data_IF_155565107222
#
_entry.id   IF_155565107222
#
_cell.length_a   1.000
_cell.length_b   1.000
_cell.length_c   1.000
_cell.angle_alpha   90.00
_cell.angle_beta   90.00
_cell.angle_gamma   90.00
#
_symmetry.space_group_name_H-M   'P 1'
#
loop_
_entity.id
_entity.type
_entity.pdbx_description
1 polymer ?
#
# COMPACT_ATOMS: atom_id res chain seq x y z
N UNK A 1 -15.80 -17.69 -27.66
CA UNK A 1 -14.45 -16.19 -27.82
C UNK A 1 -14.47 -15.23 -27.77
N UNK A 2 -15.42 -14.73 -28.16
CA UNK A 2 -15.95 -13.00 -27.85
C UNK A 2 -15.70 -12.87 -26.29
N UNK A 3 -16.78 -13.70 -25.56
CA UNK A 3 -17.11 -13.16 -24.34
C UNK A 3 -15.69 -13.14 -23.60
N UNK A 4 -14.64 -14.36 -23.24
CA UNK A 4 -13.32 -14.35 -23.19
C UNK A 4 -12.35 -13.00 -22.96
N UNK A 5 -12.49 -12.97 -24.37
CA UNK A 5 -11.88 -11.56 -24.98
C UNK A 5 -12.37 -9.90 -24.03
N UNK A 6 -13.78 -9.66 -23.90
CA UNK A 6 -13.76 -8.39 -23.41
C UNK A 6 -13.84 -8.37 -21.60
N UNK A 7 -14.12 -9.91 -21.38
CA UNK A 7 -13.79 -10.17 -19.76
C UNK A 7 -12.30 -9.75 -19.45
N UNK A 8 -11.36 -10.17 -20.48
CA UNK A 8 -9.84 -9.92 -19.77
C UNK A 8 -9.69 -8.70 -20.13
N UNK A 9 -10.00 -7.77 -21.31
CA UNK A 9 -9.64 -6.44 -21.57
C UNK A 9 -10.28 -5.31 -20.06
N UNK A 10 -11.27 -6.19 -20.02
CA UNK A 10 -12.12 -5.44 -18.87
C UNK A 10 -11.43 -5.05 -17.63
N UNK A 11 -11.02 -6.70 -17.00
CA UNK A 11 -10.07 -6.52 -16.07
C UNK A 11 -8.68 -6.11 -15.97
N UNK A 12 -7.95 -5.83 -17.53
CA UNK A 12 -6.75 -5.43 -17.74
C UNK A 12 -6.99 -3.62 -17.58
N UNK A 13 -7.88 -3.07 -17.91
CA UNK A 13 -8.44 -1.96 -18.02
C UNK A 13 -8.58 -1.76 -16.19
N UNK A 14 -9.09 -2.33 -15.36
CA UNK A 14 -9.18 -2.76 -13.77
C UNK A 14 -7.64 -2.67 -13.05
N UNK A 15 -7.12 -4.08 -13.76
CA UNK A 15 -5.33 -3.70 -13.07
C UNK A 15 -4.67 -2.25 -13.50
N UNK A 16 -4.80 -1.53 -14.43
CA UNK A 16 -4.29 -0.29 -14.79
C UNK A 16 -4.48 1.19 -13.61
N UNK A 17 -5.84 0.72 -13.76
CA UNK A 17 -6.35 1.38 -12.73
C UNK A 17 -6.19 1.49 -11.52
N UNK A 18 -6.28 0.40 -10.80
CA UNK A 18 -5.75 -0.28 -9.86
C UNK A 18 -4.54 0.30 -9.41
N UNK A 19 -3.20 0.33 -10.61
CA UNK A 19 -1.62 0.47 -10.69
C UNK A 19 -1.75 2.59 -9.69
N UNK A 20 -3.06 2.86 -11.42
CA UNK A 20 -2.80 4.46 -10.88
C UNK A 20 -3.37 5.01 -9.56
N UNK A 21 -4.78 4.15 -9.09
CA UNK A 21 -4.78 4.51 -7.56
C UNK A 21 -3.99 4.04 -6.55
N UNK A 22 -2.55 3.55 -6.80
CA UNK A 22 -1.83 3.04 -5.43
C UNK A 22 -0.52 4.00 -5.47
N UNK A 23 -0.19 4.53 -7.53
CA UNK A 23 0.84 5.37 -7.30
C UNK A 23 0.14 6.98 -6.27
N UNK A 24 -1.26 7.22 -6.85
CA UNK A 24 -1.99 8.73 -6.34
C UNK A 24 -1.64 8.39 -4.63
N UNK A 25 -2.07 7.09 -4.43
CA UNK A 25 -1.74 7.22 -3.26
C UNK A 25 -0.69 7.40 -2.26
N UNK A 26 0.33 7.13 -2.98
CA UNK A 26 1.41 7.30 -2.94
C UNK A 26 2.11 8.32 -3.23
N UNK A 27 1.94 9.21 -3.66
CA UNK A 27 2.28 10.57 -4.34
C UNK A 27 1.83 11.57 -3.72
N UNK A 28 0.70 11.48 -2.76
CA UNK A 28 -0.43 12.30 -1.78
C UNK A 28 0.53 12.56 -0.85
N UNK A 29 1.71 12.01 -0.77
CA UNK A 29 2.46 12.64 0.46
C UNK A 29 3.81 13.50 0.00
N UNK A 30 3.61 13.96 -1.62
CA UNK A 30 4.63 14.87 -2.15
C UNK A 30 4.01 16.27 -1.37
N UNK A 31 3.48 16.60 -1.58
CA UNK A 31 2.69 17.98 -1.04
C UNK A 31 2.68 18.38 0.49
N UNK A 32 2.39 16.91 0.77
CA UNK A 32 3.02 16.98 2.92
C UNK A 32 4.60 17.10 3.26
N UNK A 33 5.27 16.45 2.43
CA UNK A 33 6.41 16.96 2.97
C UNK A 33 7.40 18.40 2.09
N UNK A 34 6.80 18.57 0.91
CA UNK A 34 7.06 19.80 0.65
C UNK A 34 7.15 20.91 1.72
N UNK A 35 5.44 21.22 2.41
CA UNK A 35 5.06 21.77 3.32
C UNK A 35 5.93 21.52 4.30
N UNK A 36 6.48 20.28 5.07
CA UNK A 36 7.13 20.08 6.14
C UNK A 36 8.80 20.75 5.86
N UNK A 37 8.97 20.45 4.76
CA UNK A 37 10.30 20.66 4.71
C UNK A 37 10.40 22.70 4.50
N UNK A 38 9.01 22.92 3.95
CA UNK A 38 9.09 24.79 4.23
C UNK A 38 8.60 25.27 5.37
N UNK A 39 8.68 24.13 6.46
CA UNK A 39 8.27 24.79 8.37
C UNK A 39 7.14 24.96 8.53
N UNK A 40 6.26 24.22 7.23
CA UNK A 40 4.60 24.50 7.55
C UNK A 40 4.00 22.92 8.13
N UNK A 41 3.35 23.13 9.05
CA UNK A 41 2.44 21.76 9.89
C UNK A 41 1.59 21.50 9.11
N UNK A 42 1.76 20.83 8.07
CA UNK A 42 0.65 20.42 6.91
C UNK A 42 -0.67 19.53 7.97
N UNK A 43 -1.72 19.43 8.00
CA UNK A 43 -2.81 18.48 9.22
C UNK A 43 -2.63 17.01 8.62
N UNK A 44 -2.35 15.83 9.25
CA UNK A 44 -2.42 14.44 8.70
C UNK A 44 -3.41 14.11 7.88
N UNK A 45 -4.61 14.58 8.84
CA UNK A 45 -5.68 13.87 8.47
C UNK A 45 -6.09 14.62 6.97
N UNK A 46 -5.97 15.01 6.56
CA UNK A 46 -5.67 15.05 4.88
C UNK A 46 -5.65 14.06 4.12
N UNK A 47 -4.41 14.17 4.55
CA UNK A 47 -3.72 13.26 3.64
C UNK A 47 -3.63 11.59 3.28
N UNK A 48 -3.75 11.63 4.72
CA UNK A 48 -4.15 10.28 5.72
C UNK A 48 -5.23 8.92 4.57
N UNK A 49 -6.55 10.03 4.48
CA UNK A 49 -7.13 8.71 3.83
C UNK A 49 -7.20 8.73 1.99
N UNK A 50 -6.60 9.75 1.78
CA UNK A 50 -6.17 9.53 0.53
C UNK A 50 -5.24 8.80 0.52
N UNK A 51 -4.20 8.65 1.23
CA UNK A 51 -3.26 7.69 1.11
C UNK A 51 -4.01 6.17 1.31
N UNK A 52 -4.29 5.86 2.12
CA UNK A 52 -5.21 4.98 2.14
C UNK A 52 -6.29 4.39 1.68
N UNK A 53 -7.04 4.92 1.01
CA UNK A 53 -7.68 4.79 -0.41
C UNK A 53 -7.16 4.33 -1.71
N UNK A 54 -6.01 5.10 -2.02
CA UNK A 54 -5.20 5.07 -2.70
C UNK A 54 -4.28 3.46 -2.86
N UNK A 55 -3.93 3.50 -2.03
CA UNK A 55 -2.75 1.52 -1.54
C UNK A 55 -3.63 0.65 -1.18
N UNK A 56 -4.33 0.74 -0.61
CA UNK A 56 -5.70 -0.03 0.08
C UNK A 56 -6.67 -0.46 -1.14
N UNK A 57 -7.06 0.37 -1.23
CA UNK A 57 -8.18 0.77 -3.24
C UNK A 57 -7.45 -0.08 -4.24
N UNK A 58 -6.31 0.45 -4.62
CA UNK A 58 -5.52 -0.13 -5.37
C UNK A 58 -5.29 -1.00 -5.69
N UNK A 59 -4.60 -1.67 -4.41
CA UNK A 59 -4.06 -3.13 -3.82
C UNK A 59 -5.14 -3.91 -4.18
N UNK A 60 -5.97 -3.82 -3.65
CA UNK A 60 -7.20 -4.77 -3.64
C UNK A 60 -7.95 -5.06 -5.45
N UNK A 61 -7.98 -3.78 -6.09
CA UNK A 61 -8.17 -3.66 -7.36
C UNK A 61 -8.03 -4.52 -8.44
N UNK A 62 -6.51 -4.35 -8.10
CA UNK A 62 -5.30 -5.05 -8.84
C UNK A 62 -5.60 -6.87 -8.43
N UNK A 63 -5.64 -7.45 -7.12
CA UNK A 63 -5.39 -8.44 -6.58
C UNK A 63 -7.03 -9.05 -7.06
N UNK A 64 -7.77 -8.02 -7.96
CA UNK A 64 -8.98 -8.65 -8.06
C UNK A 64 -8.79 -9.06 -9.45
N UNK A 65 -8.72 -7.94 -10.24
CA UNK A 65 -8.43 -8.03 -11.67
C UNK A 65 -7.31 -9.28 -12.35
N UNK A 66 -5.89 -9.34 -11.27
CA UNK A 66 -5.25 -10.68 -11.80
C UNK A 66 -6.12 -11.91 -11.88
N UNK A 67 -7.25 -12.04 -10.76
CA UNK A 67 -7.60 -13.04 -10.40
C UNK A 67 -8.92 -13.54 -11.67
N UNK A 68 -9.22 -12.11 -12.46
CA UNK A 68 -10.32 -12.02 -13.35
C UNK A 68 -9.24 -12.46 -14.64
N UNK A 69 -8.17 -12.10 -14.85
CA UNK A 69 -7.70 -12.58 -16.22
C UNK A 69 -6.71 -14.26 -15.82
N UNK A 70 -6.94 -14.64 -14.99
CA UNK A 70 -7.02 -16.94 -14.83
C UNK A 70 -5.50 -16.53 -14.38
N UNK A 71 -4.95 -15.71 -13.63
CA UNK A 71 -3.68 -15.47 -12.93
C UNK A 71 -3.59 -16.72 -11.76
N UNK A 72 -2.99 -17.99 -11.59
CA UNK A 72 -2.84 -18.87 -10.81
C UNK A 72 -2.87 -17.94 -9.36
N UNK A 73 -3.63 -18.79 -8.30
CA UNK A 73 -3.15 -18.02 -6.94
C UNK A 73 -1.58 -18.56 -6.66
N UNK A 74 -1.12 -17.11 -6.70
CA UNK A 74 0.30 -17.06 -6.42
C UNK A 74 0.32 -17.90 -5.52
N UNK A 75 0.87 -19.12 -4.76
CA UNK A 75 1.78 -19.47 -3.36
C UNK A 75 2.49 -18.31 -3.00
N UNK A 76 2.19 -17.96 -2.13
CA UNK A 76 2.79 -16.86 -1.53
C UNK A 76 4.04 -17.72 -0.63
N UNK A 77 5.36 -17.44 -0.76
CA UNK A 77 6.24 -17.41 0.17
C UNK A 77 6.38 -16.95 1.73
N UNK A 78 6.87 -17.53 2.11
CA UNK A 78 6.94 -17.27 3.90
C UNK A 78 7.48 -15.23 3.74
N UNK A 79 8.67 -15.27 2.84
CA UNK A 79 8.90 -13.96 2.79
C UNK A 79 7.78 -13.01 2.40
N UNK A 80 6.93 -13.40 1.29
CA UNK A 80 5.79 -12.42 0.89
C UNK A 80 5.08 -12.40 2.48
N UNK A 81 4.59 -13.56 2.99
CA UNK A 81 3.74 -13.14 3.74
C UNK A 81 4.13 -12.34 5.50
N UNK A 82 5.52 -12.60 5.44
CA UNK A 82 6.36 -11.58 6.34
C UNK A 82 6.42 -10.41 6.42
N UNK A 83 6.24 -9.71 4.94
CA UNK A 83 6.78 -8.71 4.35
C UNK A 83 5.34 -7.84 4.38
N UNK A 84 4.14 -8.64 3.86
CA UNK A 84 2.97 -8.15 3.89
C UNK A 84 2.33 -7.83 5.25
N UNK A 85 2.69 -8.77 6.21
CA UNK A 85 2.71 -8.82 7.65
C UNK A 85 3.39 -7.55 8.39
N UNK A 86 4.28 -7.22 8.06
CA UNK A 86 5.48 -5.87 8.27
C UNK A 86 4.42 -4.54 8.07
N UNK A 87 3.83 -4.32 6.56
CA UNK A 87 3.00 -3.24 6.29
C UNK A 87 1.93 -3.17 7.23
N UNK A 88 1.22 -4.54 7.06
CA UNK A 88 -0.06 -4.18 7.83
C UNK A 88 0.08 -3.66 9.40
N UNK A 89 1.20 -3.89 10.16
CA UNK A 89 1.47 -3.75 11.26
C UNK A 89 1.89 -2.28 11.17
N UNK A 90 2.77 -1.62 10.34
CA UNK A 90 2.95 -0.57 10.19
C UNK A 90 1.73 0.49 10.02
N UNK A 91 0.70 0.17 9.08
CA UNK A 91 -0.27 0.93 8.91
C UNK A 91 -0.99 0.55 10.50
N UNK A 92 -1.43 -0.45 10.97
CA UNK A 92 -1.61 -0.79 12.18
C UNK A 92 -1.92 0.43 13.21
N UNK A 93 -0.46 0.42 13.32
CA UNK A 93 0.38 1.98 14.45
C UNK A 93 -0.61 3.15 14.59
N UNK A 94 -1.71 3.58 13.61
CA UNK A 94 -2.41 4.80 13.05
C UNK A 94 -3.32 4.48 13.97
N UNK A 95 -3.94 2.87 14.24
CA UNK A 95 -5.29 3.17 14.83
C UNK A 95 -5.17 3.74 16.37
N UNK A 96 -4.01 3.80 17.16
CA UNK A 96 -4.24 4.16 18.91
C UNK A 96 -3.72 5.49 18.46
N UNK A 97 -2.89 6.63 17.13
CA UNK A 97 -3.21 7.53 16.82
C UNK A 97 -4.79 8.47 16.95
N UNK A 98 -5.61 7.69 15.76
CA UNK A 98 -6.46 7.96 15.39
C UNK A 98 -7.70 7.72 16.77
N UNK A 99 -7.67 6.75 17.68
CA UNK A 99 -8.21 6.69 18.55
C UNK A 99 -8.08 7.72 19.92
N UNK A 100 -6.98 8.19 20.04
CA UNK A 100 -6.54 9.17 21.17
C UNK A 100 -6.79 10.47 20.57
N UNK A 101 -6.59 10.89 19.21
CA UNK A 101 -7.26 12.33 18.70
C UNK A 101 -8.19 12.76 18.14
N UNK A 102 -9.28 11.37 17.69
CA UNK A 102 -10.43 11.98 17.58
C UNK A 102 -11.28 11.80 18.46
N UNK A 103 -11.05 10.40 19.44
CA UNK A 103 -12.29 10.23 20.16
C UNK A 103 -11.88 10.69 21.58
N UNK A 104 -10.73 10.15 22.28
CA UNK A 104 -10.10 10.93 23.38
C UNK A 104 -9.20 12.07 23.59
N UNK A 105 -9.26 12.92 22.19
CA UNK A 105 -9.17 14.40 22.25
C UNK A 105 -8.09 14.36 22.82
N UNK A 106 -6.99 13.85 23.26
CA UNK A 106 -5.71 14.08 23.49
C UNK A 106 -4.58 14.57 22.63
N UNK A 107 -3.60 15.49 23.07
CA UNK A 107 -3.07 15.88 22.68
C UNK A 107 -1.61 14.44 21.91
N UNK A 108 -1.93 14.21 20.63
CA UNK A 108 -0.87 13.40 20.51
C UNK A 108 -0.04 13.61 19.14
N UNK A 109 1.04 13.64 19.20
CA UNK A 109 1.89 14.14 18.33
C UNK A 109 2.43 12.78 17.33
N UNK A 110 2.45 13.33 16.10
CA UNK A 110 2.31 11.64 14.58
C UNK A 110 3.77 11.78 15.03
N UNK A 111 4.72 12.14 15.56
CA UNK A 111 6.39 11.50 15.42
C UNK A 111 6.23 10.49 16.24
N UNK A 112 5.51 10.43 17.39
CA UNK A 112 5.52 9.01 18.30
C UNK A 112 5.08 7.92 17.47
N UNK A 113 4.20 7.60 16.32
CA UNK A 113 4.19 6.84 15.29
C UNK A 113 4.66 6.86 14.27
N UNK A 114 5.02 7.75 13.49
CA UNK A 114 5.68 7.64 12.44
C UNK A 114 6.76 6.40 12.25
N UNK A 115 7.81 6.40 12.63
CA UNK A 115 9.40 6.12 13.03
C UNK A 115 8.87 4.56 12.98
N UNK A 116 7.76 4.45 13.42
CA UNK A 116 7.37 2.72 13.45
C UNK A 116 6.31 2.39 12.33
N UNK A 117 5.65 2.85 12.10
CA UNK A 117 4.66 3.30 10.40
C UNK A 117 5.94 3.06 9.28
N UNK A 118 7.19 3.52 9.36
CA UNK A 118 8.15 3.92 8.82
C UNK A 118 8.60 2.50 8.56
N UNK A 119 9.23 2.30 9.31
CA UNK A 119 9.86 0.58 9.92
C UNK A 119 9.34 -0.30 9.41
N UNK A 120 7.56 -0.53 9.49
CA UNK A 120 7.12 -1.51 9.34
C UNK A 120 6.77 -1.70 7.77
N UNK A 121 6.27 -0.11 6.60
CA UNK A 121 6.08 -0.51 5.39
C UNK A 121 7.40 -0.69 4.39
N UNK A 122 9.07 -0.02 4.79
CA UNK A 122 9.76 -0.11 4.51
C UNK A 122 10.46 -1.37 4.74
N UNK A 123 10.52 -1.85 6.22
CA UNK A 123 11.29 -2.84 5.97
C UNK A 123 10.20 -4.08 5.49
N UNK A 124 8.59 -3.83 5.25
CA UNK A 124 7.47 -4.88 4.49
C UNK A 124 8.45 -4.84 3.06
N UNK A 125 8.39 -3.45 2.66
CA UNK A 125 8.72 -3.43 0.91
C UNK A 125 9.90 -4.56 0.88
N UNK A 126 11.08 -3.92 1.63
CA UNK A 126 12.18 -4.21 1.51
C UNK A 126 11.68 -5.84 1.26
N UNK A 127 11.65 -6.74 2.14
CA UNK A 127 11.29 -8.21 2.18
C UNK A 127 10.15 -9.07 1.16
N UNK A 128 9.62 -8.00 0.51
CA UNK A 128 8.74 -7.95 -0.90
C UNK A 128 9.93 -8.14 -2.27
N UNK A 129 10.67 -7.11 -2.33
CA UNK A 129 11.51 -7.02 -3.00
C UNK A 129 12.56 -7.91 -3.16
N UNK A 130 13.43 -8.38 -1.78
CA UNK A 130 14.44 -9.56 -1.54
C UNK A 130 13.40 -10.68 -2.82
N UNK A 131 12.35 -11.18 -2.01
CA UNK A 131 11.62 -12.24 -2.40
C UNK A 131 11.40 -12.03 -3.95
N UNK A 132 11.32 -11.36 -4.83
CA UNK A 132 11.33 -11.06 -6.11
C UNK A 132 12.21 -11.27 -6.77
N UNK A 133 13.70 -10.58 -6.25
CA UNK A 133 15.01 -11.30 -6.48
C UNK A 133 15.24 -12.42 -6.49
N UNK A 134 14.63 -13.27 -5.74
CA UNK A 134 15.41 -14.78 -5.40
C UNK A 134 14.36 -15.49 -6.08
N UNK A 135 12.73 -15.04 -6.39
CA UNK A 135 12.15 -15.93 -7.37
C UNK A 135 12.46 -15.37 -8.62
N UNK A 136 13.08 -14.49 -9.24
CA UNK A 136 13.13 -14.27 -10.23
C UNK A 136 14.49 -15.07 -10.80
N UNK A 137 15.62 -15.16 -9.79
CA UNK A 137 16.87 -16.16 -9.92
C UNK A 137 16.07 -17.26 -10.16
N UNK A 138 15.84 -18.00 -9.17
CA UNK A 138 15.39 -19.62 -9.67
C UNK A 138 14.59 -19.99 -11.15
N UNK A 139 14.11 -19.02 -11.66
CA UNK A 139 12.91 -19.48 -12.99
C UNK A 139 14.38 -19.32 -14.05
N UNK A 140 15.06 -18.78 -14.13
CA UNK A 140 16.11 -18.66 -14.75
C UNK A 140 17.33 -19.68 -14.94
N UNK A 141 17.54 -21.03 -13.78
CA UNK A 141 18.00 -21.95 -14.14
C UNK A 141 17.03 -23.11 -14.07
#
# INVERSE_FOLDING_TARGET
MVTDEKIYNAALIRYRLGNVLLWLGVLVWLPFIVLRIAGEKPPLFWYLPFHLLGVIGGSRLRAFARKEMGGPPAKKSPLQILGHGMIFLGILVWAPYFYLKAIDQQPVEVMNYLPYHLTGVLGGIALLAINYLISRKSDVN
#
